data_IF_877780905384
#
_entry.id   IF_877780905384
#
_cell.length_a   1.000
_cell.length_b   1.000
_cell.length_c   1.000
_cell.angle_alpha   90.00
_cell.angle_beta   90.00
_cell.angle_gamma   90.00
#
_symmetry.space_group_name_H-M   'P 1'
#
loop_
_entity.id
_entity.type
_entity.pdbx_description
1 polymer ?
#
# COMPACT_ATOMS: atom_id res chain seq x y z
N UNK A 1 11.12 -21.98 47.49
CA UNK A 1 10.50 -20.75 46.82
C UNK A 1 10.90 -21.05 45.14
N UNK A 2 9.82 -21.10 44.49
CA UNK A 2 9.41 -20.79 43.12
C UNK A 2 10.16 -19.62 42.19
N UNK A 3 10.11 -20.01 41.00
CA UNK A 3 9.09 -20.48 40.25
C UNK A 3 10.45 -20.88 38.69
N UNK A 4 10.41 -21.87 37.96
CA UNK A 4 9.74 -22.25 36.62
C UNK A 4 10.28 -21.53 35.45
N UNK A 5 11.09 -22.48 35.13
CA UNK A 5 11.56 -22.77 33.69
C UNK A 5 10.61 -22.72 32.47
N UNK A 6 10.31 -22.11 31.30
CA UNK A 6 9.39 -22.30 30.48
C UNK A 6 10.67 -22.86 29.55
N UNK A 7 9.89 -23.89 29.08
CA UNK A 7 10.42 -24.77 28.54
C UNK A 7 9.07 -25.93 27.56
N UNK A 8 8.00 -24.96 27.28
CA UNK A 8 7.00 -26.00 26.43
C UNK A 8 7.31 -26.22 25.09
N UNK A 9 8.25 -27.11 24.52
CA UNK A 9 8.00 -27.65 23.50
C UNK A 9 7.15 -28.71 23.50
N UNK A 10 6.38 -27.96 22.93
CA UNK A 10 5.13 -28.92 22.25
C UNK A 10 5.53 -29.99 21.61
N UNK A 11 6.43 -31.00 22.01
CA UNK A 11 6.16 -32.20 21.58
C UNK A 11 5.02 -33.06 21.12
N UNK A 12 4.06 -33.11 20.27
CA UNK A 12 2.95 -33.68 20.67
C UNK A 12 3.05 -35.41 19.86
N UNK A 13 2.28 -35.94 20.91
CA UNK A 13 2.42 -37.69 21.05
C UNK A 13 1.83 -37.96 19.86
N UNK A 14 2.53 -38.42 18.82
CA UNK A 14 1.95 -39.25 18.00
C UNK A 14 1.50 -40.93 17.97
N UNK A 15 0.01 -40.90 18.83
CA UNK A 15 -0.59 -41.95 19.09
C UNK A 15 -0.72 -42.70 17.52
N UNK A 16 0.00 -42.94 16.83
CA UNK A 16 -0.01 -44.29 15.81
C UNK A 16 -0.46 -45.35 16.70
N UNK A 17 -2.00 -45.70 16.38
CA UNK A 17 -2.58 -46.66 16.24
C UNK A 17 -2.31 -47.30 15.30
N UNK A 18 -1.60 -48.42 14.83
CA UNK A 18 -0.73 -49.69 14.25
C UNK A 18 -2.54 -50.12 14.41
N UNK A 19 -3.53 -50.60 13.54
CA UNK A 19 -4.10 -51.61 13.81
C UNK A 19 -3.57 -52.21 12.55
N UNK A 20 -2.63 -53.69 13.07
CA UNK A 20 -2.26 -54.79 11.88
C UNK A 20 -3.61 -55.46 11.56
N UNK A 21 -4.18 -55.14 10.26
CA UNK A 21 -5.22 -55.67 9.97
C UNK A 21 -4.25 -57.63 9.73
N UNK A 22 -4.66 -58.46 10.64
CA UNK A 22 -4.65 -59.66 10.32
C UNK A 22 -6.14 -60.43 8.99
N UNK A 23 -5.21 -60.66 7.81
CA UNK A 23 -6.72 -60.68 6.98
C UNK A 23 -6.65 -62.16 6.91
N UNK A 24 -8.19 -62.73 7.83
CA UNK A 24 -8.54 -64.28 7.10
C UNK A 24 -8.22 -64.15 5.94
N UNK A 25 -7.33 -65.79 6.17
CA UNK A 25 -7.11 -66.83 4.57
C UNK A 25 -8.89 -66.72 4.40
N UNK A 26 -8.74 -66.22 3.20
CA UNK A 26 -10.38 -66.91 2.22
C UNK A 26 -9.64 -66.98 1.39
N UNK A 27 -9.33 -67.82 0.19
CA UNK A 27 -8.94 -68.21 -1.44
C UNK A 27 -10.29 -67.69 -1.87
N UNK A 28 -10.10 -66.67 -2.18
CA UNK A 28 -10.61 -65.91 -4.35
C UNK A 28 -9.84 -65.24 -4.45
N UNK A 29 -9.36 -65.53 -5.37
CA UNK A 29 -8.36 -64.90 -6.66
C UNK A 29 -9.24 -63.96 -7.65
N UNK A 30 -10.24 -62.92 -7.05
CA UNK A 30 -10.22 -62.12 -8.08
C UNK A 30 -8.84 -61.62 -8.42
N UNK A 31 -8.44 -61.12 -9.38
CA UNK A 31 -6.84 -60.19 -10.09
C UNK A 31 -7.82 -58.96 -9.51
N UNK A 32 -7.43 -58.45 -8.39
CA UNK A 32 -7.27 -57.24 -8.16
C UNK A 32 -6.49 -56.05 -9.03
N UNK A 33 -6.84 -55.93 -10.20
CA UNK A 33 -6.51 -54.65 -11.00
C UNK A 33 -6.33 -53.78 -10.35
N UNK A 34 -5.26 -53.55 -9.69
CA UNK A 34 -4.96 -52.43 -8.97
C UNK A 34 -4.66 -51.12 -9.79
N UNK A 35 -5.85 -50.41 -10.81
CA UNK A 35 -5.56 -49.36 -11.28
C UNK A 35 -4.54 -48.61 -10.48
N UNK A 36 -3.33 -48.19 -10.60
CA UNK A 36 -2.70 -46.89 -9.48
C UNK A 36 -3.06 -45.86 -9.99
N UNK A 37 -3.99 -45.27 -9.27
CA UNK A 37 -4.93 -44.05 -9.43
C UNK A 37 -3.64 -43.47 -9.68
N UNK A 38 -2.87 -42.55 -10.73
CA UNK A 38 -1.94 -41.21 -10.87
C UNK A 38 -2.53 -40.48 -9.31
N UNK A 39 -1.32 -39.90 -8.72
CA UNK A 39 -1.55 -39.18 -7.76
C UNK A 39 -1.27 -37.88 -7.99
N UNK A 40 -1.98 -36.71 -7.33
CA UNK A 40 -1.92 -35.37 -8.29
C UNK A 40 -0.61 -34.91 -8.19
N UNK A 41 1.18 -35.08 -7.37
CA UNK A 41 2.01 -35.18 -7.12
C UNK A 41 2.73 -35.42 -8.51
N UNK A 42 2.51 -36.73 -9.52
CA UNK A 42 2.90 -37.10 -10.40
C UNK A 42 3.18 -36.26 -11.63
N UNK A 43 2.02 -35.45 -11.91
CA UNK A 43 2.26 -34.33 -12.37
C UNK A 43 3.72 -33.40 -12.36
N UNK A 44 4.14 -33.19 -13.37
CA UNK A 44 5.66 -32.35 -13.85
C UNK A 44 5.20 -30.92 -13.39
N UNK A 45 3.98 -30.73 -13.59
CA UNK A 45 3.77 -28.62 -12.77
C UNK A 45 3.55 -28.92 -11.88
N UNK A 46 2.68 -30.09 -11.04
CA UNK A 46 2.77 -30.06 -9.81
C UNK A 46 3.81 -30.39 -8.93
N UNK A 47 4.73 -31.20 -9.38
CA UNK A 47 5.95 -31.57 -8.90
C UNK A 47 7.15 -30.03 -8.61
N UNK A 48 7.50 -29.03 -10.19
CA UNK A 48 7.76 -28.40 -10.03
C UNK A 48 7.03 -27.41 -8.81
N UNK A 49 6.10 -27.34 -8.44
CA UNK A 49 5.24 -26.48 -7.63
C UNK A 49 6.16 -27.05 -6.11
N UNK A 50 5.96 -28.40 -6.14
CA UNK A 50 6.52 -29.23 -4.54
C UNK A 50 8.43 -28.40 -4.66
N UNK A 51 8.54 -28.55 -5.58
CA UNK A 51 10.20 -28.56 -5.70
C UNK A 51 10.68 -27.21 -5.13
N UNK A 52 9.56 -25.78 -5.67
CA UNK A 52 10.02 -24.39 -5.28
C UNK A 52 9.38 -24.08 -3.48
N UNK A 53 8.33 -25.01 -3.40
CA UNK A 53 8.03 -25.39 -2.10
C UNK A 53 9.36 -25.06 -0.98
N UNK A 54 9.70 -27.13 -1.11
CA UNK A 54 10.36 -27.43 -0.47
C UNK A 54 11.50 -28.04 -1.01
N UNK A 55 12.87 -27.86 -0.60
CA UNK A 55 14.02 -28.78 -1.05
C UNK A 55 14.43 -30.32 -1.07
N UNK A 56 13.87 -30.51 0.32
CA UNK A 56 14.57 -31.59 0.78
C UNK A 56 13.62 -32.53 0.18
N UNK A 57 13.58 -33.72 -0.31
CA UNK A 57 13.08 -35.21 -1.07
C UNK A 57 11.63 -35.35 -0.24
N UNK A 58 12.41 -35.85 1.27
CA UNK A 58 11.70 -36.50 1.88
C UNK A 58 10.29 -35.48 2.46
N UNK A 59 10.74 -34.06 2.91
CA UNK A 59 9.86 -33.70 3.53
C UNK A 59 8.56 -33.25 2.43
N UNK A 60 9.15 -33.08 1.17
CA UNK A 60 8.51 -32.66 -0.23
C UNK A 60 7.25 -34.24 -0.21
N UNK A 61 7.33 -35.51 -0.34
CA UNK A 61 7.18 -36.94 -0.27
C UNK A 61 5.95 -36.71 0.91
N UNK A 62 6.52 -36.26 2.04
CA UNK A 62 5.58 -35.96 3.72
C UNK A 62 4.50 -35.58 3.25
N UNK A 63 4.86 -34.00 3.14
CA UNK A 63 3.59 -33.08 2.90
C UNK A 63 2.88 -33.11 2.02
N UNK A 64 3.40 -33.61 0.64
CA UNK A 64 2.11 -34.06 -0.35
C UNK A 64 1.38 -35.36 -0.06
N UNK A 65 2.28 -36.07 0.69
CA UNK A 65 1.16 -37.26 1.35
C UNK A 65 0.51 -37.13 2.23
N UNK A 66 0.28 -35.97 2.98
CA UNK A 66 0.11 -35.61 4.18
C UNK A 66 -1.38 -34.54 3.48
N UNK A 67 -1.23 -33.95 2.40
CA UNK A 67 -1.65 -32.95 1.45
C UNK A 67 -3.29 -33.72 0.89
N UNK A 68 -2.75 -35.36 0.49
CA UNK A 68 -3.87 -35.93 -0.24
C UNK A 68 -4.32 -36.83 0.59
N UNK A 69 -4.12 -36.89 2.03
CA UNK A 69 -4.85 -37.65 2.76
C UNK A 69 -6.14 -36.27 3.64
N UNK A 70 -5.97 -35.15 3.16
CA UNK A 70 -7.09 -34.26 3.55
C UNK A 70 -8.47 -34.57 3.38
N UNK A 71 -9.10 -35.06 4.11
CA UNK A 71 -10.43 -34.97 3.23
C UNK A 71 -11.28 -34.18 2.67
N UNK A 72 -12.00 -34.71 1.50
CA UNK A 72 -13.01 -34.24 0.59
C UNK A 72 -14.43 -33.59 1.76
N UNK A 73 -14.24 -33.90 2.28
CA UNK A 73 -15.73 -33.15 3.65
C UNK A 73 -15.32 -31.35 3.62
N UNK A 74 -13.75 -31.51 3.22
CA UNK A 74 -13.34 -29.87 3.68
C UNK A 74 -13.69 -29.48 1.87
N UNK A 75 -14.05 -29.71 1.67
CA UNK A 75 -14.73 -29.00 -0.09
C UNK A 75 -17.01 -28.52 0.43
N UNK A 76 -16.92 -29.16 1.76
CA UNK A 76 -18.07 -28.19 1.88
C UNK A 76 -17.91 -27.26 2.94
N UNK A 77 -17.02 -27.78 3.43
CA UNK A 77 -16.37 -26.45 4.56
C UNK A 77 -16.00 -24.79 3.55
N UNK A 78 -15.71 -25.15 2.90
CA UNK A 78 -14.85 -24.22 2.07
C UNK A 78 -16.50 -23.40 1.37
N UNK A 79 -17.48 -24.37 0.69
CA UNK A 79 -18.36 -23.92 0.20
C UNK A 79 -19.38 -23.14 1.16
N UNK A 80 -19.15 -23.34 2.74
CA UNK A 80 -19.54 -22.27 3.46
C UNK A 80 -19.31 -21.42 4.07
N UNK A 81 -17.64 -21.65 3.68
CA UNK A 81 -16.45 -20.44 3.58
C UNK A 81 -17.17 -19.19 2.77
N UNK A 82 -16.85 -19.62 1.62
CA UNK A 82 -17.11 -18.47 0.44
C UNK A 82 -18.83 -17.88 0.67
N UNK A 83 -19.63 -19.04 0.96
CA UNK A 83 -21.10 -18.10 1.09
C UNK A 83 -21.04 -16.66 2.77
N UNK A 84 -20.43 -17.15 3.54
CA UNK A 84 -20.32 -15.68 4.65
C UNK A 84 -18.65 -14.94 4.74
N UNK A 85 -17.99 -15.45 3.73
CA UNK A 85 -16.85 -14.71 2.77
C UNK A 85 -16.79 -14.56 1.97
N UNK A 86 -17.31 -12.86 1.11
CA UNK A 86 -17.26 -13.10 -0.13
C UNK A 86 -15.78 -12.33 -0.38
N UNK A 87 -15.44 -12.78 -1.57
CA UNK A 87 -14.15 -12.80 -1.78
C UNK A 87 -13.31 -11.00 -2.86
N UNK A 88 -14.71 -10.60 -2.88
CA UNK A 88 -14.35 -9.32 -3.83
C UNK A 88 -15.33 -8.26 -3.17
N UNK A 89 -15.30 -7.70 -1.59
CA UNK A 89 -16.17 -7.26 -0.91
C UNK A 89 -15.85 -6.90 0.15
N UNK A 90 -15.14 -5.29 0.96
CA UNK A 90 -14.26 -4.56 1.23
C UNK A 90 -15.14 -5.10 3.03
N UNK A 91 -14.72 -5.28 3.72
CA UNK A 91 -15.05 -5.47 4.92
C UNK A 91 -15.59 -4.40 5.82
N UNK A 92 -15.79 -3.31 5.21
CA UNK A 92 -15.94 -2.06 6.63
C UNK A 92 -17.14 -2.51 7.45
N UNK A 93 -18.14 -3.44 6.55
CA UNK A 93 -19.52 -3.71 7.97
C UNK A 93 -18.62 -5.17 8.51
N UNK A 94 -18.05 -5.62 8.12
CA UNK A 94 -17.33 -7.35 8.88
C UNK A 94 -17.33 -6.80 10.39
N UNK A 95 -15.94 -5.65 9.76
CA UNK A 95 -15.30 -5.10 11.13
C UNK A 95 -15.67 -4.01 12.00
N UNK A 96 -16.53 -3.12 11.81
CA UNK A 96 -16.97 -2.33 12.62
C UNK A 96 -18.48 -2.51 13.22
N UNK A 97 -19.18 -3.69 13.35
CA UNK A 97 -20.59 -4.39 14.52
C UNK A 97 -20.80 -5.30 14.72
N UNK A 98 -20.06 -5.63 15.65
CA UNK A 98 -20.46 -6.63 16.66
C UNK A 98 -21.75 -7.29 16.82
N UNK A 99 -21.47 -8.30 15.80
CA UNK A 99 -22.88 -9.18 15.36
C UNK A 99 -22.60 -10.51 15.12
N UNK A 100 -23.48 -11.33 14.99
CA UNK A 100 -23.20 -12.58 15.35
C UNK A 100 -22.32 -13.50 14.04
N UNK A 101 -22.89 -12.49 13.03
CA UNK A 101 -22.54 -12.62 11.56
C UNK A 101 -21.08 -11.98 10.90
N UNK A 102 -20.77 -10.86 11.68
CA UNK A 102 -19.13 -10.60 12.01
C UNK A 102 -18.05 -12.16 12.65
N UNK A 103 -18.73 -12.62 13.61
CA UNK A 103 -17.82 -13.18 14.14
C UNK A 103 -17.42 -14.71 12.64
N UNK A 104 -18.94 -15.21 12.53
CA UNK A 104 -18.84 -16.32 11.50
C UNK A 104 -17.96 -16.10 10.45
N UNK A 105 -18.21 -14.84 9.40
CA UNK A 105 -17.45 -13.81 8.77
C UNK A 105 -16.22 -14.12 8.82
N UNK A 106 -15.68 -13.52 9.96
CA UNK A 106 -14.20 -13.47 10.39
C UNK A 106 -13.63 -15.16 10.12
N UNK A 107 -14.48 -16.10 11.18
CA UNK A 107 -14.03 -17.16 11.15
C UNK A 107 -13.50 -17.97 9.28
N UNK A 108 -14.72 -17.04 9.02
CA UNK A 108 -14.45 -17.80 7.40
C UNK A 108 -13.15 -17.28 6.86
N UNK A 109 -13.22 -16.09 7.10
CA UNK A 109 -11.60 -15.44 6.21
C UNK A 109 -11.15 -16.38 6.78
N UNK A 110 -10.57 -16.32 8.25
CA UNK A 110 -9.32 -16.98 8.42
C UNK A 110 -9.26 -18.41 8.35
N UNK A 111 -10.14 -19.05 7.50
CA UNK A 111 -10.34 -20.90 6.91
C UNK A 111 -10.01 -20.48 5.80
N UNK A 112 -10.06 -19.61 4.75
CA UNK A 112 -9.96 -19.19 3.77
C UNK A 112 -8.49 -18.72 3.51
N UNK A 113 -7.77 -18.13 4.57
CA UNK A 113 -6.53 -17.73 5.14
C UNK A 113 -5.95 -18.56 4.63
N UNK A 114 -6.12 -19.55 6.00
CA UNK A 114 -5.46 -20.58 5.86
C UNK A 114 -5.24 -21.67 4.88
N UNK A 115 -6.35 -21.99 4.05
CA UNK A 115 -6.55 -23.16 2.93
C UNK A 115 -5.43 -22.69 2.04
N UNK A 116 -5.42 -21.22 1.63
CA UNK A 116 -4.49 -20.34 0.58
C UNK A 116 -3.51 -20.31 0.57
N UNK A 117 -3.00 -20.90 2.23
CA UNK A 117 -1.62 -20.39 2.83
C UNK A 117 -0.99 -21.87 2.99
N UNK A 118 -1.28 -22.56 3.78
CA UNK A 118 -1.12 -24.25 4.17
C UNK A 118 -1.90 -25.36 3.45
N UNK A 119 -2.96 -24.71 3.02
CA UNK A 119 -3.39 -26.18 2.16
C UNK A 119 -3.57 -26.18 0.63
N UNK A 120 -2.39 -25.24 0.00
CA UNK A 120 -2.32 -24.57 -1.28
C UNK A 120 -2.63 -26.29 -1.95
N UNK A 121 -1.45 -27.11 -1.89
CA UNK A 121 -1.77 -28.56 -2.95
C UNK A 121 -2.78 -28.97 -2.81
N UNK A 122 -3.26 -29.01 -1.88
CA UNK A 122 -5.02 -29.58 -1.11
C UNK A 122 -5.96 -28.34 -2.34
N UNK A 123 -6.12 -27.83 -2.56
CA UNK A 123 -6.79 -26.26 -2.95
C UNK A 123 -6.42 -26.70 -4.18
N UNK A 124 -5.01 -26.45 -5.01
CA UNK A 124 -5.33 -26.49 -6.19
C UNK A 124 -5.43 -28.71 -6.81
N UNK A 125 -5.49 -29.11 -6.12
CA UNK A 125 -6.01 -30.69 -6.20
C UNK A 125 -7.64 -30.61 -6.89
N UNK A 126 -8.16 -29.74 -5.83
CA UNK A 126 -9.64 -29.69 -6.20
C UNK A 126 -10.12 -28.11 -6.94
N UNK A 127 -9.24 -27.24 -7.87
CA UNK A 127 -9.72 -25.70 -8.37
C UNK A 127 -10.26 -26.48 -9.25
N UNK A 128 -10.73 -27.36 -10.07
CA UNK A 128 -11.92 -27.59 -10.99
C UNK A 128 -13.63 -27.30 -10.56
N UNK A 129 -13.40 -27.64 -9.41
CA UNK A 129 -14.52 -27.74 -8.41
C UNK A 129 -15.39 -26.21 -8.26
N UNK A 130 -14.14 -25.18 -8.25
CA UNK A 130 -14.62 -23.82 -7.73
C UNK A 130 -14.90 -23.14 -9.21
N UNK A 131 -16.18 -22.67 -8.80
CA UNK A 131 -16.46 -21.41 -10.10
C UNK A 131 -15.94 -19.90 -9.67
N UNK A 132 -15.85 -19.47 -10.53
CA UNK A 132 -15.13 -18.10 -10.37
C UNK A 132 -16.11 -17.17 -10.76
N UNK A 133 -16.19 -15.79 -10.39
CA UNK A 133 -17.22 -14.71 -11.35
C UNK A 133 -16.49 -13.78 -11.48
N UNK A 134 -17.20 -13.29 -12.41
CA UNK A 134 -16.31 -12.07 -13.16
C UNK A 134 -16.82 -10.70 -11.98
N UNK A 135 -15.36 -10.33 -11.93
CA UNK A 135 -15.25 -9.12 -11.13
C UNK A 135 -14.75 -7.86 -11.50
N UNK A 136 -15.43 -6.89 -12.04
CA UNK A 136 -14.72 -5.71 -12.20
C UNK A 136 -14.74 -4.42 -11.51
N UNK A 137 -14.73 -5.09 -10.10
CA UNK A 137 -14.10 -3.92 -8.63
C UNK A 137 -12.85 -4.28 -8.30
N UNK A 138 -12.64 -2.70 -7.45
CA UNK A 138 -11.38 -2.79 -6.86
C UNK A 138 -12.13 -3.43 -5.41
N UNK A 139 -11.19 -2.63 -4.42
CA UNK A 139 -11.44 -2.77 -3.00
C UNK A 139 -12.80 -1.75 -2.41
N UNK A 140 -13.36 -1.38 -3.35
CA UNK A 140 -14.13 -0.34 -3.60
C UNK A 140 -15.64 -0.41 -4.33
N UNK A 141 -17.17 -0.51 -4.35
CA UNK A 141 -17.75 0.10 -5.37
C UNK A 141 -17.96 1.46 -5.91
N UNK A 142 -16.76 2.29 -6.68
CA UNK A 142 -16.60 3.95 -6.71
C UNK A 142 -17.47 4.12 -8.45
N UNK A 143 -17.34 3.09 -9.08
CA UNK A 143 -18.11 3.01 -10.24
C UNK A 143 -18.79 2.31 -10.95
N UNK A 144 -19.85 2.69 -11.27
CA UNK A 144 -21.07 1.89 -11.81
C UNK A 144 -21.06 1.68 -13.00
N UNK A 145 -21.34 2.83 -13.78
CA UNK A 145 -21.72 2.68 -15.14
C UNK A 145 -20.66 1.77 -15.87
N UNK A 146 -19.03 2.22 -15.68
CA UNK A 146 -17.89 1.44 -16.17
C UNK A 146 -18.41 0.24 -16.29
N UNK A 147 -18.62 -0.13 -14.65
CA UNK A 147 -18.44 -1.87 -13.95
C UNK A 147 -20.32 -2.48 -14.98
N UNK A 148 -20.94 -1.60 -14.98
CA UNK A 148 -22.46 -2.39 -15.95
C UNK A 148 -21.85 -2.39 -17.25
N UNK A 149 -21.46 -1.70 -17.81
CA UNK A 149 -20.62 -2.16 -19.45
C UNK A 149 -19.86 -3.09 -19.64
N UNK A 150 -18.87 -3.29 -18.65
CA UNK A 150 -17.83 -4.60 -18.67
C UNK A 150 -18.87 -5.48 -18.42
N UNK A 151 -19.80 -5.88 -17.39
CA UNK A 151 -20.05 -6.82 -17.43
C UNK A 151 -21.21 -7.03 -18.46
N UNK A 152 -21.99 -6.03 -19.09
CA UNK A 152 -22.60 -6.36 -20.63
C UNK A 152 -21.61 -6.93 -20.88
N UNK A 153 -20.33 -6.46 -21.52
CA UNK A 153 -19.31 -7.06 -22.48
C UNK A 153 -19.37 -8.39 -21.92
N UNK A 154 -18.85 -8.60 -21.15
CA UNK A 154 -18.30 -10.21 -20.78
C UNK A 154 -19.89 -11.00 -20.92
N UNK A 155 -20.99 -10.59 -20.47
CA UNK A 155 -22.19 -11.43 -20.76
C UNK A 155 -22.30 -11.27 -22.21
N UNK A 156 -22.19 -10.47 -22.93
CA UNK A 156 -22.54 -10.33 -24.45
C UNK A 156 -21.01 -11.20 -25.02
N UNK A 157 -20.58 -11.20 -24.87
CA UNK A 157 -19.27 -12.15 -25.72
C UNK A 157 -18.93 -13.67 -25.00
N UNK A 158 -19.43 -14.30 -23.91
CA UNK A 158 -19.54 -15.52 -23.09
C UNK A 158 -20.03 -15.95 -23.15
N UNK A 159 -21.47 -15.15 -22.74
CA UNK A 159 -22.46 -15.58 -22.57
C UNK A 159 -23.30 -15.98 -21.49
N UNK A 160 -21.84 -15.92 -20.24
CA UNK A 160 -21.93 -16.03 -18.84
C UNK A 160 -20.84 -14.93 -18.07
N UNK A 161 -21.03 -15.27 -16.79
CA UNK A 161 -20.05 -14.01 -15.77
C UNK A 161 -20.04 -15.11 -15.19
N UNK A 162 -19.89 -16.53 -15.08
CA UNK A 162 -19.57 -17.26 -14.67
C UNK A 162 -18.32 -18.27 -15.19
N UNK A 163 -17.17 -18.53 -14.83
CA UNK A 163 -16.19 -19.25 -15.05
C UNK A 163 -15.64 -20.24 -14.48
N UNK A 164 -14.85 -21.31 -14.75
CA UNK A 164 -14.63 -22.46 -14.09
C UNK A 164 -13.01 -23.24 -14.54
N UNK A 165 -11.88 -23.82 -14.14
CA UNK A 165 -10.99 -24.19 -14.32
C UNK A 165 -11.66 -25.81 -15.20
N UNK A 166 -10.89 -26.43 -15.83
CA UNK A 166 -11.52 -27.47 -16.62
C UNK A 166 -11.19 -28.84 -16.13
N UNK A 167 -9.63 -28.60 -16.00
CA UNK A 167 -8.84 -29.71 -15.81
C UNK A 167 -7.66 -29.35 -14.54
N UNK A 168 -7.64 -30.40 -13.62
CA UNK A 168 -6.92 -29.61 -12.39
C UNK A 168 -5.49 -29.34 -12.52
N UNK A 169 -4.97 -29.90 -13.45
CA UNK A 169 -3.54 -30.09 -13.78
C UNK A 169 -2.94 -28.70 -14.31
N UNK A 170 -2.40 -27.91 -14.42
CA UNK A 170 -1.97 -26.70 -14.96
C UNK A 170 -1.49 -27.00 -16.57
N UNK A 171 -1.61 -26.75 -17.56
CA UNK A 171 -0.51 -26.65 -18.51
C UNK A 171 1.01 -26.32 -18.71
N UNK A 172 0.49 -25.14 -17.53
CA UNK A 172 2.32 -24.20 -17.34
C UNK A 172 2.28 -23.60 -16.16
N UNK A 173 4.31 -23.40 -15.85
CA UNK A 173 4.26 -22.49 -14.50
C UNK A 173 4.75 -21.80 -14.90
N UNK A 174 4.42 -20.06 -14.89
CA UNK A 174 5.86 -19.13 -15.58
C UNK A 174 6.10 -18.46 -14.03
N UNK A 175 7.16 -17.99 -13.41
CA UNK A 175 7.80 -17.75 -12.54
C UNK A 175 8.42 -16.53 -12.65
N UNK A 176 8.25 -15.36 -12.13
CA UNK A 176 8.92 -14.40 -11.90
C UNK A 176 9.44 -13.66 -10.33
N UNK A 177 10.34 -13.15 -10.72
CA UNK A 177 10.80 -12.45 -9.31
C UNK A 177 10.05 -11.07 -9.02
N UNK A 178 9.98 -11.02 -7.97
CA UNK A 178 9.22 -9.41 -7.58
C UNK A 178 10.03 -8.83 -7.05
N UNK A 179 10.35 -7.37 -7.77
CA UNK A 179 11.26 -6.56 -7.50
C UNK A 179 10.76 -5.90 -5.55
N UNK A 180 11.80 -5.63 -5.46
CA UNK A 180 11.58 -5.06 -3.78
C UNK A 180 11.76 -2.98 -3.69
N UNK A 181 10.99 -2.70 -2.87
CA UNK A 181 10.87 -1.64 -3.04
C UNK A 181 11.50 -1.28 -1.34
N UNK A 182 12.83 -0.40 -1.61
CA UNK A 182 13.59 -0.55 -0.64
C UNK A 182 12.96 -0.05 0.50
N UNK A 183 13.79 0.09 1.69
CA UNK A 183 12.74 0.68 2.84
C UNK A 183 11.06 0.50 3.37
N UNK A 184 10.51 -0.53 2.55
CA UNK A 184 8.89 -0.50 2.79
C UNK A 184 8.70 -2.34 2.90
N UNK A 185 9.31 -2.96 2.02
CA UNK A 185 9.36 -4.43 1.73
C UNK A 185 9.66 -4.85 2.88
N UNK A 186 9.39 -6.18 3.81
CA UNK A 186 9.68 -7.09 4.27
C UNK A 186 9.89 -8.00 4.05
N UNK A 187 9.24 -8.53 3.46
CA UNK A 187 9.10 -10.14 2.66
C UNK A 187 10.66 -10.58 1.72
N UNK A 188 11.17 -11.44 2.00
CA UNK A 188 12.44 -11.73 0.86
C UNK A 188 12.27 -12.62 -0.04
N UNK A 189 12.56 -12.36 -0.91
CA UNK A 189 12.67 -13.76 -2.10
C UNK A 189 11.49 -13.86 -2.55
N UNK A 190 10.80 -12.70 -3.00
CA UNK A 190 9.10 -12.86 -3.28
C UNK A 190 9.29 -13.56 -4.78
N UNK A 191 8.21 -13.99 -5.15
CA UNK A 191 7.95 -14.83 -6.39
C UNK A 191 6.69 -14.67 -6.61
N UNK A 192 6.37 -14.38 -7.89
CA UNK A 192 4.82 -14.16 -8.61
C UNK A 192 5.30 -15.47 -9.36
N UNK A 193 4.21 -16.80 -8.85
CA UNK A 193 4.19 -17.70 -9.80
C UNK A 193 2.73 -18.37 -10.63
N UNK A 194 2.70 -18.01 -11.65
CA UNK A 194 1.64 -18.31 -11.97
C UNK A 194 1.11 -19.62 -13.17
N UNK A 195 0.07 -20.11 -12.55
CA UNK A 195 -0.71 -21.24 -12.36
C UNK A 195 -1.22 -21.25 -14.51
N UNK A 196 -0.99 -21.61 -15.54
CA UNK A 196 -1.66 -21.42 -16.61
C UNK A 196 -2.58 -23.05 -16.55
N UNK A 197 -4.00 -23.02 -16.72
CA UNK A 197 -4.79 -24.07 -17.39
C UNK A 197 -5.27 -22.98 -17.79
N UNK A 198 -6.17 -24.44 -18.83
CA UNK A 198 -7.11 -24.36 -20.03
C UNK A 198 -6.19 -23.69 -20.82
N UNK A 199 -4.96 -23.30 -21.34
CA UNK A 199 -4.02 -22.63 -22.04
C UNK A 199 -4.00 -21.17 -21.76
N UNK A 200 -5.05 -20.49 -20.97
CA UNK A 200 -5.89 -19.21 -21.04
C UNK A 200 -6.01 -18.81 -19.79
N UNK A 201 -6.42 -19.73 -18.92
CA UNK A 201 -6.80 -19.18 -17.41
C UNK A 201 -5.47 -19.33 -16.48
N UNK A 202 -5.42 -18.13 -15.85
CA UNK A 202 -4.03 -17.93 -14.96
C UNK A 202 -4.06 -17.97 -13.15
N UNK A 203 -3.88 -18.51 -12.50
CA UNK A 203 -3.77 -18.49 -11.31
C UNK A 203 -2.57 -18.02 -10.93
N UNK A 204 -2.18 -17.43 -9.38
CA UNK A 204 -1.14 -16.39 -8.96
C UNK A 204 -0.99 -17.21 -7.61
N UNK A 205 0.16 -17.61 -7.62
CA UNK A 205 0.79 -17.93 -5.98
C UNK A 205 2.03 -16.91 -5.93
N UNK A 206 1.37 -16.35 -4.92
CA UNK A 206 3.04 -15.65 -3.83
C UNK A 206 3.98 -16.38 -3.44
N UNK A 207 4.81 -16.46 -3.68
CA UNK A 207 5.62 -17.37 -3.28
C UNK A 207 6.85 -16.25 -2.22
N UNK A 208 6.90 -16.09 -0.98
CA UNK A 208 8.13 -15.46 -0.56
C UNK A 208 9.03 -16.63 0.88
N UNK A 209 9.73 -15.76 1.34
CA UNK A 209 10.47 -16.48 2.85
C UNK A 209 10.17 -15.62 3.68
N UNK A 210 9.76 -15.90 5.34
CA UNK A 210 9.83 -15.40 6.16
C UNK A 210 10.11 -16.53 7.18
N UNK A 211 10.84 -15.65 8.31
CA UNK A 211 11.41 -16.54 9.53
C UNK A 211 12.43 -17.88 8.88
N UNK A 212 13.22 -17.52 7.87
CA UNK A 212 13.94 -18.76 7.14
C UNK A 212 12.83 -19.61 6.24
N UNK A 213 11.56 -19.94 6.56
CA UNK A 213 10.74 -21.00 5.79
C UNK A 213 10.22 -20.17 4.63
N UNK A 214 10.00 -21.06 3.65
CA UNK A 214 9.47 -20.68 2.50
C UNK A 214 7.59 -20.91 2.70
N UNK A 215 7.08 -19.42 1.96
CA UNK A 215 5.43 -19.44 2.01
C UNK A 215 4.92 -19.24 0.74
N UNK A 216 3.31 -20.15 0.77
CA UNK A 216 2.93 -19.66 0.19
C UNK A 216 1.74 -19.34 -0.11
N UNK A 217 0.72 -18.09 -1.00
CA UNK A 217 -0.32 -18.03 -0.70
C UNK A 217 -0.66 -18.08 -2.02
N UNK A 218 -2.10 -18.73 -2.64
CA UNK A 218 -2.59 -19.11 -3.55
C UNK A 218 -3.50 -17.47 -3.62
N UNK A 219 -3.65 -17.05 -4.91
CA UNK A 219 -4.47 -15.72 -5.04
C UNK A 219 -6.08 -16.57 -5.23
N UNK A 220 -6.89 -15.80 -4.96
CA UNK A 220 -8.62 -16.19 -5.58
C UNK A 220 -8.84 -15.61 -6.78
N UNK A 221 -8.24 -14.50 -7.10
CA UNK A 221 -8.38 -14.33 -8.46
C UNK A 221 -7.70 -14.96 -9.87
N UNK A 222 -8.55 -15.56 -10.50
CA UNK A 222 -8.79 -15.86 -11.97
C UNK A 222 -8.83 -14.76 -13.12
N UNK A 223 -7.26 -14.88 -13.57
CA UNK A 223 -7.59 -14.08 -15.31
C UNK A 223 -7.63 -14.89 -16.44
N UNK A 224 -8.30 -14.47 -17.41
CA UNK A 224 -8.90 -15.27 -18.40
C UNK A 224 -8.16 -14.31 -19.49
N UNK A 225 -7.35 -14.90 -20.12
CA UNK A 225 -6.42 -13.66 -21.33
C UNK A 225 -7.11 -14.19 -22.85
N UNK A 226 -7.61 -13.45 -22.95
CA UNK A 226 -7.94 -13.49 -24.43
C UNK A 226 -6.78 -14.38 -26.11
N UNK A 227 -5.19 -13.86 -25.41
CA UNK A 227 -4.37 -13.87 -26.51
C UNK A 227 -3.39 -14.93 -25.64
N UNK A 228 -3.55 -16.00 -26.00
CA UNK A 228 -2.65 -17.37 -24.84
C UNK A 228 -0.98 -17.36 -25.54
N UNK A 229 -0.99 -17.03 -26.92
CA UNK A 229 0.39 -17.10 -27.31
C UNK A 229 1.53 -15.96 -26.78
N UNK A 230 1.12 -14.79 -26.17
CA UNK A 230 1.83 -13.99 -25.02
C UNK A 230 2.05 -14.08 -23.79
N UNK A 231 1.35 -15.32 -23.39
CA UNK A 231 0.95 -15.23 -21.82
C UNK A 231 2.06 -14.37 -20.86
N UNK A 232 3.63 -15.12 -21.59
CA UNK A 232 4.59 -14.32 -20.03
C UNK A 232 5.32 -13.15 -20.49
N UNK A 233 4.66 -12.66 -21.46
CA UNK A 233 5.83 -11.02 -21.75
C UNK A 233 3.91 -10.70 -21.36
N UNK A 234 3.19 -11.10 -21.13
CA UNK A 234 1.53 -9.85 -20.63
C UNK A 234 1.39 -10.41 -19.11
N UNK A 235 2.07 -11.34 -18.53
CA UNK A 235 2.37 -11.46 -17.13
C UNK A 235 3.48 -10.77 -16.49
N UNK A 236 4.33 -10.68 -17.45
CA UNK A 236 5.64 -9.54 -16.74
C UNK A 236 5.60 -8.39 -16.39
N UNK A 237 4.52 -8.14 -18.09
CA UNK A 237 3.77 -6.32 -18.03
C UNK A 237 2.98 -6.13 -16.86
N UNK A 238 1.97 -6.69 -16.29
CA UNK A 238 0.97 -6.88 -15.74
C UNK A 238 2.22 -6.75 -14.06
N UNK A 239 3.24 -7.50 -13.99
CA UNK A 239 3.97 -7.67 -12.44
C UNK A 239 4.71 -6.30 -12.13
N UNK A 240 4.98 -6.00 -13.57
CA UNK A 240 5.97 -4.50 -13.68
C UNK A 240 4.85 -3.31 -13.26
N UNK A 241 3.77 -3.26 -13.75
CA UNK A 241 3.03 -2.20 -13.70
C UNK A 241 2.30 -2.10 -11.85
N UNK A 242 2.32 -3.48 -11.63
CA UNK A 242 2.00 -3.21 -9.92
C UNK A 242 3.16 -2.75 -9.00
N UNK A 243 4.02 -3.32 -9.91
CA UNK A 243 5.56 -2.58 -8.88
C UNK A 243 5.62 -1.31 -9.40
N UNK A 244 6.10 -0.45 -10.35
CA UNK A 244 5.78 0.65 -10.79
C UNK A 244 4.81 1.59 -9.88
N UNK A 245 3.46 0.77 -9.63
CA UNK A 245 2.52 1.59 -9.29
C UNK A 245 2.19 2.23 -7.63
N UNK A 246 2.89 0.70 -7.19
CA UNK A 246 3.55 0.90 -5.35
C UNK A 246 4.65 1.51 -5.18
N UNK A 247 5.83 1.92 -5.84
CA UNK A 247 6.61 2.45 -5.54
C UNK A 247 6.23 4.12 -5.62
N UNK A 248 5.19 4.60 -7.09
CA UNK A 248 4.60 5.53 -6.92
C UNK A 248 4.19 6.08 -5.66
N UNK A 249 3.39 5.54 -5.51
CA UNK A 249 2.03 5.81 -4.24
C UNK A 249 3.23 5.92 -2.82
N UNK A 250 4.30 4.96 -2.71
CA UNK A 250 5.07 5.32 -1.68
C UNK A 250 6.07 6.89 -2.11
N UNK A 251 6.37 6.88 -2.86
CA UNK A 251 7.62 8.39 -3.14
C UNK A 251 6.89 8.92 -2.98
N UNK A 252 5.27 9.34 -3.58
CA UNK A 252 4.57 10.26 -3.28
C UNK A 252 3.89 10.41 -1.69
N UNK A 253 3.44 9.51 -1.58
CA UNK A 253 3.50 9.49 0.41
C UNK A 253 4.24 10.09 1.29
N UNK A 254 5.85 9.96 0.56
CA UNK A 254 6.79 10.27 1.37
C UNK A 254 7.15 11.75 1.08
N UNK A 255 7.37 12.33 -0.45
CA UNK A 255 7.16 13.64 -0.75
C UNK A 255 5.84 14.62 0.01
N UNK A 256 4.75 13.79 0.11
CA UNK A 256 3.81 14.89 0.81
C UNK A 256 3.71 14.84 2.66
N UNK A 257 4.63 13.52 2.63
CA UNK A 257 5.10 13.85 4.19
C UNK A 257 6.12 15.02 4.43
N UNK A 258 7.18 15.03 3.76
CA UNK A 258 8.15 15.90 3.75
C UNK A 258 7.37 17.38 3.55
N UNK A 259 6.86 17.40 2.87
CA UNK A 259 6.13 19.06 1.81
C UNK A 259 5.14 19.31 3.18
N UNK A 260 4.54 18.26 3.75
CA UNK A 260 3.34 19.00 4.89
C UNK A 260 4.66 19.54 6.10
N UNK A 261 5.27 18.84 6.60
CA UNK A 261 6.09 18.80 8.11
C UNK A 261 7.19 20.27 7.85
N UNK A 262 7.40 20.72 6.11
CA UNK A 262 8.08 21.63 6.00
C UNK A 262 7.24 22.92 6.09
N UNK A 263 5.80 22.69 5.81
CA UNK A 263 4.98 23.97 5.73
C UNK A 263 4.57 24.42 7.29
N UNK A 264 4.62 23.43 8.28
CA UNK A 264 4.10 23.61 9.25
C UNK A 264 5.43 24.30 10.18
N UNK A 265 6.43 24.26 9.81
CA UNK A 265 7.81 24.84 10.35
C UNK A 265 8.30 26.25 9.72
N UNK A 266 7.30 26.78 8.76
CA UNK A 266 7.51 27.77 8.55
C UNK A 266 6.45 28.84 9.09
N UNK A 267 4.72 28.38 9.37
CA UNK A 267 4.07 28.57 9.73
C UNK A 267 4.57 29.53 11.54
N UNK A 268 4.93 28.52 12.01
CA UNK A 268 5.31 28.61 13.43
C UNK A 268 6.62 29.67 13.64
N UNK A 269 7.47 30.05 12.37
CA UNK A 269 8.48 30.64 12.29
C UNK A 269 7.63 32.05 12.36
N UNK A 270 6.68 32.26 11.36
CA UNK A 270 5.77 33.78 11.14
C UNK A 270 5.42 34.04 12.27
N UNK A 271 4.79 32.98 13.21
CA UNK A 271 4.17 33.50 14.28
C UNK A 271 5.08 34.48 15.52
N UNK A 272 6.16 33.93 15.77
CA UNK A 272 7.29 34.19 16.16
C UNK A 272 7.76 35.33 15.83
N UNK A 273 7.70 35.60 14.81
CA UNK A 273 8.38 37.24 14.31
C UNK A 273 7.62 37.91 14.15
N UNK A 274 6.18 38.19 14.31
CA UNK A 274 4.85 38.57 13.87
C UNK A 274 4.41 39.86 15.35
N UNK A 275 5.19 38.94 16.89
CA UNK A 275 5.17 40.05 17.59
C UNK A 275 6.36 41.10 17.76
N UNK A 276 7.62 40.58 17.42
CA UNK A 276 8.90 41.30 16.73
C UNK A 276 8.28 42.52 16.32
N UNK A 277 7.75 42.51 15.02
CA UNK A 277 7.45 43.39 14.10
C UNK A 277 6.30 43.90 14.15
N UNK A 278 5.30 43.75 14.97
CA UNK A 278 4.25 44.27 15.26
C UNK A 278 4.95 45.17 16.41
N UNK A 279 5.84 44.96 17.59
CA UNK A 279 6.42 45.97 18.24
C UNK A 279 7.54 46.81 17.44
N UNK A 280 8.13 46.65 16.54
CA UNK A 280 8.94 47.41 15.89
C UNK A 280 8.20 48.31 14.76
N UNK A 281 7.04 47.98 14.55
CA UNK A 281 6.25 49.11 13.64
C UNK A 281 5.43 49.82 14.85
N UNK A 282 5.19 49.67 15.61
CA UNK A 282 4.45 50.41 16.89
C UNK A 282 4.92 51.76 17.62
N UNK A 283 6.45 50.68 18.06
CA UNK A 283 7.66 52.12 18.09
C UNK A 283 8.22 53.00 17.72
N UNK A 284 8.24 52.75 16.30
CA UNK A 284 8.54 53.30 15.00
C UNK A 284 7.43 54.09 14.66
N UNK A 285 6.15 53.85 14.45
CA UNK A 285 5.16 55.05 14.63
C UNK A 285 4.78 56.13 15.46
N UNK A 286 5.16 55.39 16.52
CA UNK A 286 4.75 56.52 18.11
C UNK A 286 5.82 57.99 17.43
N UNK A 287 7.14 57.58 17.27
CA UNK A 287 8.07 58.23 17.47
C UNK A 287 7.74 59.43 16.04
N UNK A 288 7.24 59.03 15.08
CA UNK A 288 6.73 59.56 13.88
C UNK A 288 5.71 60.06 14.08
N UNK A 289 4.35 59.74 14.52
CA UNK A 289 3.10 59.93 14.25
C UNK A 289 2.70 61.61 14.69
N UNK A 290 3.43 62.11 15.57
CA UNK A 290 3.65 63.35 15.73
C UNK A 290 3.83 64.79 14.92
N UNK A 291 4.40 63.77 13.77
CA UNK A 291 5.57 65.00 13.00
C UNK A 291 4.90 64.91 11.58
N UNK A 292 4.23 63.59 11.02
CA UNK A 292 3.84 62.91 9.47
C UNK A 292 2.23 62.88 9.81
N UNK A 293 1.64 63.37 8.23
CA UNK A 293 0.70 63.31 8.07
C UNK A 293 0.06 61.37 7.73
N UNK A 294 -1.08 61.35 7.99
CA UNK A 294 -1.53 59.76 7.52
C UNK A 294 -1.15 59.48 6.41
N UNK A 295 -0.90 59.92 5.06
CA UNK A 295 -0.16 59.46 4.41
C UNK A 295 1.14 59.15 4.02
N UNK A 296 2.03 59.65 4.91
CA UNK A 296 3.12 59.48 5.01
C UNK A 296 3.44 58.37 5.76
N UNK A 297 2.72 58.50 6.64
CA UNK A 297 2.71 57.73 7.88
C UNK A 297 2.57 55.81 7.26
N UNK A 298 1.29 55.75 6.25
CA UNK A 298 1.00 54.43 5.61
C UNK A 298 2.51 54.02 4.40
N UNK A 299 2.76 55.14 3.89
CA UNK A 299 3.83 54.91 3.10
C UNK A 299 5.29 54.65 3.90
N UNK A 300 5.68 55.30 5.11
CA UNK A 300 6.75 54.31 6.01
C UNK A 300 6.56 52.74 6.38
N UNK A 301 5.13 52.43 6.62
CA UNK A 301 4.26 51.55 7.24
C UNK A 301 4.23 50.47 6.05
N UNK A 302 4.36 50.45 4.32
CA UNK A 302 4.50 49.82 4.21
C UNK A 302 5.95 49.56 3.57
N UNK A 303 7.07 50.47 3.49
CA UNK A 303 8.15 50.54 3.61
C UNK A 303 8.96 49.32 4.75
N UNK A 304 8.49 49.47 5.90
CA UNK A 304 8.75 48.58 6.55
C UNK A 304 8.36 47.32 6.68
N UNK A 305 6.84 47.02 6.30
CA UNK A 305 6.57 45.81 6.01
C UNK A 305 6.76 45.11 4.93
N UNK A 306 7.51 45.52 3.88
CA UNK A 306 7.93 44.95 2.67
C UNK A 306 9.65 44.48 3.15
N UNK A 307 10.15 45.07 3.71
CA UNK A 307 11.49 44.62 4.49
C UNK A 307 11.55 43.56 5.50
N UNK A 308 10.32 43.96 6.03
CA UNK A 308 10.06 42.65 7.45
C UNK A 308 9.58 41.77 6.41
N UNK A 309 9.22 41.14 5.56
CA UNK A 309 8.42 40.22 4.77
C UNK A 309 9.79 39.49 4.11
N UNK A 310 10.37 40.25 3.62
CA UNK A 310 11.11 39.78 2.71
C UNK A 310 12.57 39.63 3.32
N UNK A 311 12.67 39.74 4.84
CA UNK A 311 13.73 39.10 5.55
C UNK A 311 13.29 37.59 6.18
N UNK A 312 11.90 37.77 6.38
CA UNK A 312 11.06 35.74 6.56
C UNK A 312 11.14 35.38 5.61
N UNK A 313 11.08 35.54 4.14
CA UNK A 313 11.72 34.49 3.12
C UNK A 313 12.71 34.68 2.68
N UNK A 314 14.20 35.06 3.40
CA UNK A 314 15.46 34.60 2.85
C UNK A 314 16.33 34.64 4.27
N UNK A 315 15.73 34.19 5.09
CA UNK A 315 16.70 33.21 6.44
C UNK A 315 17.43 31.77 6.28
N UNK A 316 18.09 32.22 5.16
CA UNK A 316 19.23 30.76 5.14
C UNK A 316 20.13 30.38 5.87
N UNK A 317 20.56 32.08 6.05
CA UNK A 317 21.72 32.77 7.05
C UNK A 317 21.47 33.90 8.28
N UNK A 318 21.21 33.08 8.95
CA UNK A 318 20.65 33.96 10.12
C UNK A 318 21.55 35.82 10.16
N UNK A 319 23.50 35.26 10.79
CA UNK A 319 23.98 36.30 10.69
C UNK A 319 23.75 37.57 9.47
N UNK A 320 23.89 36.63 8.09
CA UNK A 320 23.92 37.38 6.93
C UNK A 320 22.68 38.52 6.53
N UNK A 321 21.13 37.66 6.92
CA UNK A 321 20.18 38.02 6.86
C UNK A 321 19.75 39.12 8.20
N UNK A 322 20.10 38.95 9.22
CA UNK A 322 19.90 40.52 9.83
C UNK A 322 20.71 41.64 9.74
N UNK A 323 22.40 41.48 9.19
CA UNK A 323 22.75 42.21 8.94
C UNK A 323 22.14 42.98 7.90
N UNK A 324 21.50 42.46 6.79
CA UNK A 324 20.81 42.64 5.45
C UNK A 324 19.66 43.70 5.86
N UNK A 325 18.85 42.91 6.57
CA UNK A 325 18.02 43.52 7.09
C UNK A 325 17.89 44.98 8.20
N UNK A 326 18.90 44.88 8.77
CA UNK A 326 19.49 46.08 9.51
C UNK A 326 19.68 47.16 8.29
N UNK A 327 20.48 46.61 7.68
CA UNK A 327 20.91 47.79 6.21
C UNK A 327 20.21 48.49 5.50
N UNK A 328 19.00 47.52 5.21
CA UNK A 328 17.99 47.74 4.53
C UNK A 328 16.85 48.89 5.23
N UNK A 329 16.86 48.43 6.42
CA UNK A 329 15.91 49.57 7.27
C UNK A 329 16.57 50.87 7.54
N UNK A 330 17.75 50.72 7.34
CA UNK A 330 18.87 52.22 7.79
C UNK A 330 18.73 52.98 6.84
N UNK A 331 19.03 52.59 5.21
CA UNK A 331 18.74 52.75 4.09
C UNK A 331 17.01 53.62 3.64
N UNK A 332 16.27 52.86 4.46
CA UNK A 332 14.78 53.42 4.14
C UNK A 332 14.37 54.52 5.18
N UNK A 333 14.77 54.07 5.93
CA UNK A 333 14.70 55.40 7.22
C UNK A 333 15.21 56.57 6.44
N UNK A 334 16.20 56.53 6.25
CA UNK A 334 17.58 57.80 5.49
C UNK A 334 16.46 58.46 3.89
N UNK A 335 16.18 57.46 3.41
CA UNK A 335 15.33 58.09 2.36
C UNK A 335 14.04 58.41 1.84
N UNK A 336 13.07 58.09 3.48
CA UNK A 336 11.80 58.23 3.58
C UNK A 336 12.13 59.64 4.54
N UNK A 337 12.76 59.98 5.31
CA UNK A 337 13.09 61.05 5.99
C UNK A 337 13.99 62.50 5.23
N UNK A 338 14.38 62.51 3.93
CA UNK A 338 15.09 62.83 2.82
C UNK A 338 13.74 63.45 1.92
N UNK A 339 13.24 62.75 1.89
CA UNK A 339 11.56 62.84 1.27
C UNK A 339 10.64 63.46 1.70
N UNK A 340 10.89 64.06 3.44
CA UNK A 340 9.64 64.49 3.73
C UNK A 340 10.21 65.50 5.13
N UNK A 341 11.38 66.64 3.90
CA UNK A 341 12.17 67.74 5.16
C UNK A 341 10.96 68.20 6.10
N UNK A 342 9.71 68.33 6.02
CA UNK A 342 8.96 69.12 6.33
C UNK A 342 8.92 68.78 8.30
N UNK A 343 9.78 68.02 8.64
CA UNK A 343 9.92 67.41 9.53
C UNK A 343 11.27 68.34 10.40
N UNK A 344 10.63 69.97 10.31
CA UNK A 344 11.67 71.12 10.70
C UNK A 344 11.49 71.43 12.25
N UNK A 345 11.92 70.28 13.09
CA UNK A 345 12.55 70.27 14.62
C UNK A 345 12.28 68.98 14.77
N UNK A 346 13.80 68.18 14.76
CA UNK A 346 13.99 66.70 15.13
C UNK A 346 13.84 66.08 14.43
N UNK A 347 14.60 66.49 13.09
CA UNK A 347 14.60 64.97 11.97
C UNK A 347 16.19 64.25 12.56
N UNK A 348 17.22 64.80 13.13
CA UNK A 348 18.48 63.96 13.75
C UNK A 348 17.48 63.09 14.68
N UNK A 349 16.88 63.71 15.69
CA UNK A 349 16.49 63.31 16.73
C UNK A 349 15.46 61.79 16.45
N UNK A 350 14.52 62.28 15.63
CA UNK A 350 13.30 61.47 15.08
C UNK A 350 14.93 60.16 14.47
N UNK A 351 15.41 60.59 13.77
CA UNK A 351 16.04 59.41 12.65
C UNK A 351 17.52 58.61 14.16
N UNK A 352 17.50 59.39 15.13
CA UNK A 352 18.35 58.18 16.13
C UNK A 352 17.54 57.63 16.75
N UNK A 353 16.15 58.05 17.15
CA UNK A 353 15.42 57.42 17.99
C UNK A 353 14.71 55.72 17.19
N UNK A 354 14.51 56.48 15.74
CA UNK A 354 13.91 54.90 15.07
C UNK A 354 15.47 53.93 14.77
N UNK A 355 17.05 54.69 14.58
CA UNK A 355 18.22 53.97 14.42
C UNK A 355 18.36 53.12 15.67
N UNK A 356 17.72 53.71 16.90
CA UNK A 356 18.18 53.04 18.38
C UNK A 356 17.08 51.77 17.87
N UNK A 357 15.69 52.06 17.39
CA UNK A 357 14.96 50.83 17.70
C UNK A 357 15.41 49.75 16.74
N UNK A 358 15.83 50.30 15.36
CA UNK A 358 15.98 48.69 14.32
C UNK A 358 17.38 48.31 15.30
N UNK A 359 18.72 49.23 15.82
CA UNK A 359 19.79 48.55 16.81
C UNK A 359 18.78 47.24 17.98
N UNK A 360 18.08 47.40 18.40
CA UNK A 360 17.04 47.46 19.59
C UNK A 360 16.52 45.69 18.57
N UNK A 361 15.48 45.90 17.60
CA UNK A 361 15.16 44.95 17.12
C UNK A 361 16.03 43.84 16.72
N UNK A 362 17.22 44.54 15.88
CA UNK A 362 18.38 43.72 15.59
C UNK A 362 19.11 42.66 16.43
N UNK A 363 19.21 43.12 17.83
CA UNK A 363 19.91 42.34 19.14
C UNK A 363 18.18 41.73 19.56
N UNK A 364 17.52 42.06 19.34
CA UNK A 364 16.34 40.93 19.90
C UNK A 364 16.51 39.67 18.77
N UNK A 365 16.80 40.19 17.52
CA UNK A 365 16.54 39.03 16.42
C UNK A 365 18.04 37.90 16.85
N UNK A 366 19.03 38.88 16.96
CA UNK A 366 20.19 37.84 16.77
C UNK A 366 20.21 37.28 18.62
N UNK A 367 19.30 37.38 19.84
CA UNK A 367 19.12 36.56 20.91
C UNK A 367 18.03 35.73 20.55
N UNK A 368 17.65 35.44 19.47
CA UNK A 368 16.42 34.47 19.06
C UNK A 368 17.34 33.41 18.38
N UNK A 369 16.70 32.15 19.21
CA UNK A 369 17.52 30.90 18.90
C UNK A 369 16.49 30.50 17.50
N UNK A 370 17.32 30.77 16.51
CA UNK A 370 16.93 30.56 15.02
C UNK A 370 17.37 28.77 15.29
N UNK A 371 18.24 28.11 15.45
CA UNK A 371 18.52 26.86 15.37
C UNK A 371 17.48 25.59 15.75
N UNK A 372 16.69 26.52 16.71
CA UNK A 372 15.66 25.19 16.69
C UNK A 372 14.57 25.80 15.40
N UNK A 373 14.90 26.16 14.36
CA UNK A 373 13.94 26.86 13.43
C UNK A 373 14.81 26.86 12.00
N UNK A 374 15.85 25.97 11.92
CA UNK A 374 16.51 26.02 11.43
C UNK A 374 15.95 24.44 9.92
N UNK A 375 15.17 25.44 9.00
CA UNK A 375 14.79 24.22 7.52
C UNK A 375 15.88 23.59 6.91
N UNK A 376 16.52 22.80 7.46
CA UNK A 376 17.02 21.55 7.52
C UNK A 376 16.38 20.48 8.24
N UNK A 377 15.11 20.53 7.71
CA UNK A 377 14.32 18.85 8.37
C UNK A 377 15.75 18.37 7.46
N UNK A 378 16.53 17.21 8.37
CA UNK A 378 17.51 16.15 7.92
C UNK A 378 15.99 15.26 7.49
N UNK A 379 16.35 15.47 5.95
CA UNK A 379 15.45 14.53 5.35
C UNK A 379 15.28 12.74 5.64
N UNK A 380 16.60 12.49 5.97
CA UNK A 380 16.49 11.26 6.67
C UNK A 380 16.05 11.03 7.71
N UNK A 381 16.10 11.77 8.66
CA UNK A 381 15.36 11.64 10.04
C UNK A 381 13.92 11.99 9.74
N UNK A 382 12.85 12.50 8.94
CA UNK A 382 12.11 12.45 7.92
C UNK A 382 11.47 11.85 7.59
N UNK A 383 12.27 10.97 6.82
CA UNK A 383 12.28 9.51 6.01
C UNK A 383 11.99 9.09 7.29
N UNK A 384 12.94 8.57 8.47
CA UNK A 384 12.76 8.08 9.62
C UNK A 384 11.65 7.85 10.16
N UNK A 385 10.91 8.78 10.48
CA UNK A 385 9.75 9.02 11.05
C UNK A 385 8.41 8.72 10.05
N UNK A 386 8.68 9.00 9.07
CA UNK A 386 8.08 8.51 8.07
C UNK A 386 7.26 7.26 7.62
N UNK A 387 8.67 6.20 7.57
CA UNK A 387 8.36 4.86 7.59
C UNK A 387 7.99 4.04 8.88
N UNK A 388 8.53 4.78 10.12
CA UNK A 388 8.00 4.09 10.97
C UNK A 388 6.13 3.70 11.34
N UNK A 389 5.61 5.19 11.12
CA UNK A 389 4.44 5.28 10.92
C UNK A 389 3.36 4.71 9.36
N UNK A 390 4.34 4.72 8.30
CA UNK A 390 3.69 4.17 6.65
C UNK A 390 3.88 2.60 6.81
N UNK A 391 4.92 2.06 6.99
CA UNK A 391 5.52 0.82 6.93
C UNK A 391 4.66 -0.26 7.90
N UNK A 392 4.07 0.51 9.12
CA UNK A 392 3.18 -0.49 9.63
C UNK A 392 1.69 -0.48 9.24
N UNK A 393 1.16 0.11 8.06
CA UNK A 393 -0.07 0.12 7.06
C UNK A 393 0.31 -0.54 6.11
N UNK A 394 1.49 -0.11 5.50
CA UNK A 394 1.57 -0.43 4.05
C UNK A 394 2.93 -1.38 3.55
N UNK A 395 3.21 -2.23 4.47
CA UNK A 395 4.55 -3.13 3.92
C UNK A 395 4.01 -3.96 3.01
N UNK A 396 4.53 -5.47 2.84
CA UNK A 396 4.38 -6.53 1.75
C UNK A 396 2.85 -7.33 2.63
N UNK A 397 3.27 -7.20 3.87
CA UNK A 397 2.17 -8.13 4.69
C UNK A 397 1.15 -7.53 4.41
N UNK A 398 0.88 -6.00 4.88
CA UNK A 398 -0.37 -5.42 4.74
C UNK A 398 -0.86 -5.73 3.13
N UNK A 399 -0.11 -5.43 1.98
CA UNK A 399 -0.14 -5.40 0.70
C UNK A 399 -0.86 -6.76 0.22
N UNK A 400 -0.40 -7.57 0.56
CA UNK A 400 -0.49 -8.98 0.24
C UNK A 400 -1.33 -9.77 1.22
N UNK A 401 -2.11 -8.94 2.26
CA UNK A 401 -2.93 -9.43 3.07
C UNK A 401 -4.51 -9.55 1.59
N UNK A 402 -5.36 -10.62 2.18
CA UNK A 402 -6.27 -11.27 1.40
C UNK A 402 -7.72 -10.15 2.42
N UNK A 403 -7.95 -9.17 1.48
CA UNK A 403 -8.88 -8.12 1.72
C UNK A 403 -8.38 -7.45 2.56
N UNK A 404 -7.04 -6.77 2.34
CA UNK A 404 -6.77 -5.32 3.55
C UNK A 404 -7.40 -4.56 2.67
N UNK A 405 -7.56 -3.32 3.53
CA UNK A 405 -7.84 -2.11 3.61
C UNK A 405 -7.02 -1.31 2.54
N UNK A 406 -7.13 -1.37 0.74
CA UNK A 406 -7.24 -0.49 -0.22
C UNK A 406 -5.51 -1.00 -0.77
N UNK A 407 -5.32 -1.70 -0.73
CA UNK A 407 -3.67 -2.18 -0.98
C UNK A 407 -3.14 -2.94 -2.13
N UNK A 408 -3.11 -4.13 -2.60
CA UNK A 408 -2.71 -5.22 -3.60
C UNK A 408 -3.90 -5.28 -4.67
N UNK A 409 -5.46 -5.08 -4.22
CA UNK A 409 -6.50 -5.64 -5.31
C UNK A 409 -6.77 -4.02 -5.89
N UNK A 410 -6.34 -2.85 -4.88
CA UNK A 410 -6.64 -1.64 -6.02
C UNK A 410 -5.37 -1.76 -6.65
N UNK A 411 -4.13 -1.70 -6.46
CA UNK A 411 -3.05 -1.65 -7.48
C UNK A 411 -2.97 -2.83 -8.73
N UNK A 412 -3.43 -3.63 -8.27
CA UNK A 412 -3.37 -5.25 -8.90
C UNK A 412 -5.04 -4.45 -10.29
N UNK A 413 -6.28 -4.28 -9.43
CA UNK A 413 -6.59 -4.03 -10.67
C UNK A 413 -6.36 -2.21 -11.77
N UNK A 414 -6.38 -1.37 -10.96
CA UNK A 414 -5.72 -0.09 -11.65
C UNK A 414 -4.65 -0.64 -13.06
N UNK A 415 -3.49 -2.08 -12.94
CA UNK A 415 -2.60 -2.39 -13.04
C UNK A 415 -3.41 -2.88 -14.61
N UNK A 416 -4.75 -3.44 -14.08
CA UNK A 416 -5.62 -4.59 -15.00
C UNK A 416 -6.29 -3.46 -15.98
N UNK A 417 -6.52 -2.41 -15.30
CA UNK A 417 -6.93 -1.48 -16.20
C UNK A 417 -6.39 -1.04 -17.45
N UNK A 418 -4.82 -0.49 -16.76
CA UNK A 418 -3.84 -0.12 -17.81
C UNK A 418 -3.92 -1.02 -18.95
N UNK A 419 -3.45 -1.80 -18.72
CA UNK A 419 -3.22 -3.07 -19.37
C UNK A 419 -4.52 -3.83 -20.60
N UNK A 420 -6.03 -3.56 -20.36
CA UNK A 420 -6.75 -3.45 -20.62
C UNK A 420 -7.37 -1.78 -21.73
N UNK A 421 -6.83 -1.02 -21.81
CA UNK A 421 -6.56 0.31 -21.73
C UNK A 421 -8.08 1.24 -21.46
N UNK A 422 -9.09 0.25 -19.95
CA UNK A 422 -9.55 1.39 -19.25
C UNK A 422 -9.22 2.32 -18.74
N UNK A 423 -9.91 3.54 -19.06
CA UNK A 423 -9.81 4.61 -18.17
C UNK A 423 -11.74 4.74 -17.09
N UNK A 424 -10.97 5.12 -15.92
CA UNK A 424 -12.27 4.82 -15.14
C UNK A 424 -12.60 6.01 -14.69
N UNK A 425 -11.73 7.18 -15.01
CA UNK A 425 -11.76 8.70 -15.31
C UNK A 425 -12.95 9.53 -15.91
N UNK A 426 -12.93 8.95 -16.91
CA UNK A 426 -13.48 9.13 -18.78
C UNK A 426 -15.28 8.28 -17.76
N UNK A 427 -15.77 9.19 -18.52
CA UNK A 427 -17.08 8.77 -18.74
C UNK A 427 -17.00 7.80 -20.16
N UNK A 428 -16.68 6.63 -20.53
CA UNK A 428 -16.58 5.75 -21.68
C UNK A 428 -17.93 5.80 -22.29
N UNK A 429 -18.01 6.87 -23.15
CA UNK A 429 -19.09 7.04 -24.01
C UNK A 429 -19.15 5.30 -24.83
N UNK A 430 -20.48 4.40 -24.84
CA UNK A 430 -19.99 2.87 -24.92
C UNK A 430 -19.74 3.07 -26.45
N UNK A 431 -18.82 2.39 -26.51
CA UNK A 431 -18.30 1.24 -27.95
C UNK A 431 -17.33 0.41 -27.97
N UNK A 432 -15.82 1.23 -27.70
CA UNK A 432 -14.61 0.59 -27.14
C UNK A 432 -14.33 -0.26 -25.90
N UNK A 433 -14.73 -1.22 -25.79
CA UNK A 433 -14.08 -2.09 -24.69
C UNK A 433 -14.23 -3.19 -25.12
N UNK A 434 -12.54 -3.52 -25.40
CA UNK A 434 -12.19 -4.73 -26.02
C UNK A 434 -10.97 -5.25 -24.58
N UNK A 435 -11.24 -6.25 -23.89
CA UNK A 435 -10.66 -6.61 -22.72
C UNK A 435 -10.04 -7.62 -23.25
N UNK A 436 -8.17 -7.47 -22.82
CA UNK A 436 -7.46 -8.55 -23.09
C UNK A 436 -7.17 -9.45 -21.87
N UNK A 437 -7.25 -9.05 -20.80
CA UNK A 437 -7.56 -9.77 -19.70
C UNK A 437 -8.94 -9.69 -19.14
N UNK A 438 -9.46 -10.92 -18.96
CA UNK A 438 -10.89 -10.95 -17.79
C UNK A 438 -10.49 -11.53 -16.73
N UNK A 439 -10.77 -10.65 -15.60
CA UNK A 439 -10.53 -10.65 -14.03
C UNK A 439 -12.30 -11.85 -13.64
N UNK A 440 -11.95 -12.70 -12.84
CA UNK A 440 -12.90 -13.40 -12.07
C UNK A 440 -12.30 -13.55 -10.44
N UNK A 441 -12.93 -13.82 -10.27
CA UNK A 441 -12.78 -13.84 -8.48
C UNK A 441 -13.55 -15.51 -8.02
N UNK A 442 -13.12 -16.01 -6.74
CA UNK A 442 -13.43 -16.88 -6.30
C UNK A 442 -14.40 -17.15 -5.77
N UNK A 443 -15.91 -17.76 -5.84
CA UNK A 443 -17.41 -17.43 -5.51
C UNK A 443 -17.59 -18.73 -5.02
N UNK A 444 -17.83 -19.74 -5.53
CA UNK A 444 -18.64 -20.58 -4.69
C UNK A 444 -18.06 -22.21 -5.44
N UNK A 445 -18.47 -23.36 -4.57
CA UNK A 445 -18.44 -24.78 -4.74
C UNK A 445 -19.37 -25.51 -5.17
N UNK A 446 -19.44 -26.19 -6.41
CA UNK A 446 -20.76 -26.90 -6.92
C UNK A 446 -20.26 -27.91 -6.93
N UNK A 447 -21.35 -29.14 -6.58
CA UNK A 447 -21.00 -30.56 -6.73
C UNK A 447 -21.20 -30.84 -8.21
N UNK A 448 -20.62 -31.79 -8.69
CA UNK A 448 -20.49 -32.40 -9.87
C UNK A 448 -21.72 -33.22 -10.15
N UNK A 449 -22.82 -32.69 -10.60
CA UNK A 449 -24.16 -33.59 -10.61
C UNK A 449 -23.61 -34.54 -11.32
#
# INVERSE_FOLDING_TARGET
MKKLLLSSLLVFPILTTSCIYKPNNSNNSSKIITNKQEKFYDNKNINNLLDLYLKDKQQKQIYALKQENISDAKINDLKFVLTFYTVFNNNRSIESVTTHYQQVALKAKKTLKNTLSNDWYWLLKHINQFDFNFNPYDDSYKHFKLEQNLIDYVYKTHNNLLTKINDKYPDQVIVFNIDDIKDLDSLKNKQAIYLVYDKSKVLKILKYKKDNKVHFQVFTDLLWFKDPNNLKKQLEQIEKKIYEKRLSKFNEALKEYIEEESEDSNDELSEKFDSIWESFKEESIEIINEVLDRKQLREYQRLVDKINNNFIRNIKDETGAIKKWKEEQLKNIDSFLEKNPNTNMGSEEIKKSLEKIVNTTAENLEKMDFKNINTNLDEDKLKEQFLKTYVSKNDDSAFYELHSKRQYNDLFVEALDEFNNINRNKENKENNIDLKVIRYSMRNIYEKK
#
